data_IF_412051580408
#
_entry.id   IF_412051580408
#
_cell.length_a   1.000
_cell.length_b   1.000
_cell.length_c   1.000
_cell.angle_alpha   90.00
_cell.angle_beta   90.00
_cell.angle_gamma   90.00
#
_symmetry.space_group_name_H-M   'P 1'
#
loop_
_entity.id
_entity.type
_entity.pdbx_description
1 polymer ?
#
# COMPACT_ATOMS: atom_id res chain seq x y z
N UNK A 1 34.62 19.62 6.23
CA UNK A 1 34.06 18.83 4.57
C UNK A 1 35.25 18.14 4.10
N UNK A 2 34.90 17.27 3.45
CA UNK A 2 36.33 16.29 2.80
C UNK A 2 37.13 16.98 1.84
N UNK A 3 38.25 17.30 1.42
CA UNK A 3 38.83 17.75 0.26
C UNK A 3 39.28 16.12 -0.10
N UNK A 4 38.68 16.72 -1.76
CA UNK A 4 39.73 15.64 -2.69
C UNK A 4 40.34 16.30 -3.25
N UNK A 5 41.28 15.25 -4.51
CA UNK A 5 42.04 16.05 -5.50
C UNK A 5 41.80 15.74 -6.54
N UNK A 6 41.53 16.86 -7.54
CA UNK A 6 40.96 17.35 -8.84
C UNK A 6 42.02 16.43 -9.86
N UNK A 7 41.21 15.41 -10.02
CA UNK A 7 42.02 14.36 -11.36
C UNK A 7 43.27 14.52 -12.30
N UNK A 8 42.25 15.98 -12.94
CA UNK A 8 43.25 16.61 -13.83
C UNK A 8 44.21 17.94 -13.69
N UNK A 9 44.06 18.62 -12.42
CA UNK A 9 44.73 20.05 -12.11
C UNK A 9 45.50 19.39 -10.92
N UNK A 10 44.83 18.29 -10.03
CA UNK A 10 45.78 17.98 -8.85
C UNK A 10 45.80 18.34 -7.57
N UNK A 11 44.94 19.66 -7.94
CA UNK A 11 44.57 20.68 -6.78
C UNK A 11 43.20 20.48 -6.26
N UNK A 12 43.77 20.82 -4.43
CA UNK A 12 42.58 20.30 -3.37
C UNK A 12 41.30 21.39 -3.42
N UNK A 13 40.04 20.33 -3.52
CA UNK A 13 38.60 21.06 -4.00
C UNK A 13 37.94 20.28 -2.59
N UNK A 14 36.92 20.74 -2.54
CA UNK A 14 35.42 20.29 -1.93
C UNK A 14 34.93 18.82 -2.44
N UNK A 15 35.28 17.76 -1.58
CA UNK A 15 34.45 17.03 -1.89
C UNK A 15 32.68 17.18 -3.04
N UNK A 16 32.28 18.05 -2.61
CA UNK A 16 31.02 18.71 -2.85
C UNK A 16 31.26 19.68 -4.00
N UNK A 17 31.82 19.49 -4.63
CA UNK A 17 31.98 20.65 -5.79
C UNK A 17 32.07 19.60 -7.82
N UNK A 18 30.50 19.98 -7.66
CA UNK A 18 30.36 19.90 -9.31
C UNK A 18 31.20 20.52 -9.93
N UNK A 19 32.33 21.20 -10.46
CA UNK A 19 32.96 21.70 -10.83
C UNK A 19 33.91 22.55 -10.18
N UNK A 20 35.44 21.60 -11.08
CA UNK A 20 36.96 22.38 -10.32
C UNK A 20 37.09 23.85 -10.63
N UNK A 21 37.19 24.72 -9.38
CA UNK A 21 37.13 25.97 -9.52
C UNK A 21 38.63 26.27 -10.13
N UNK A 22 39.27 25.66 -10.08
CA UNK A 22 40.41 25.92 -10.73
C UNK A 22 40.90 25.85 -12.17
N UNK A 23 40.13 24.36 -12.60
CA UNK A 23 40.17 23.82 -14.09
C UNK A 23 39.28 24.16 -14.76
N UNK A 24 37.84 24.40 -14.00
CA UNK A 24 36.31 24.48 -15.04
C UNK A 24 36.11 22.82 -14.94
N UNK A 25 36.67 21.70 -15.10
CA UNK A 25 35.81 20.23 -15.46
C UNK A 25 35.21 20.39 -14.19
N UNK A 26 34.54 19.34 -15.40
CA UNK A 26 32.95 18.97 -13.81
C UNK A 26 33.50 17.71 -13.73
N UNK A 27 33.32 17.67 -11.76
CA UNK A 27 33.73 16.25 -11.30
C UNK A 27 32.16 15.43 -10.77
N UNK A 28 32.51 14.49 -11.65
CA UNK A 28 31.45 13.50 -11.59
C UNK A 28 31.86 12.54 -10.96
N UNK A 29 31.91 12.36 -9.51
CA UNK A 29 32.23 11.61 -8.65
C UNK A 29 30.51 10.76 -8.64
N UNK A 30 30.39 10.04 -9.09
CA UNK A 30 28.59 9.05 -8.86
C UNK A 30 29.33 8.08 -8.86
N UNK A 31 29.28 7.00 -8.28
CA UNK A 31 28.83 5.79 -8.07
C UNK A 31 27.31 4.84 -8.75
N UNK A 32 27.40 4.17 -9.31
CA UNK A 32 26.12 3.46 -9.33
C UNK A 32 25.18 3.31 -8.13
N UNK A 33 23.93 3.88 -8.26
CA UNK A 33 23.47 3.60 -6.71
C UNK A 33 22.75 2.10 -6.33
N UNK A 34 22.60 1.40 -7.11
CA UNK A 34 22.18 -0.24 -7.67
C UNK A 34 23.56 -0.80 -7.28
N UNK A 35 23.78 -0.75 -8.44
CA UNK A 35 25.43 -2.01 -8.20
C UNK A 35 26.85 -1.56 -7.57
N UNK A 36 26.64 -0.26 -7.01
CA UNK A 36 28.35 0.86 -6.66
C UNK A 36 29.29 0.61 -7.90
N UNK A 37 28.82 0.35 -8.85
CA UNK A 37 29.81 0.37 -10.07
C UNK A 37 30.36 2.23 -9.96
N UNK A 38 31.59 2.89 -10.79
CA UNK A 38 31.96 3.16 -11.01
C UNK A 38 31.47 4.24 -12.40
N UNK A 39 30.90 5.39 -12.23
CA UNK A 39 30.19 5.85 -13.76
C UNK A 39 31.17 6.90 -13.95
N UNK A 40 31.35 7.01 -15.20
CA UNK A 40 31.98 8.34 -16.15
C UNK A 40 31.39 9.53 -16.08
N UNK A 41 30.43 9.32 -15.64
CA UNK A 41 29.70 10.95 -15.23
C UNK A 41 28.26 11.75 -16.79
N UNK A 42 28.62 11.17 -17.59
CA UNK A 42 28.00 11.66 -18.53
C UNK A 42 26.74 10.33 -18.99
N UNK A 43 26.58 8.98 -18.15
CA UNK A 43 25.77 7.60 -18.95
C UNK A 43 24.53 8.28 -18.04
N UNK A 44 23.34 7.89 -19.23
CA UNK A 44 22.36 8.10 -18.83
C UNK A 44 21.62 6.78 -18.18
N UNK A 45 22.07 5.80 -17.86
CA UNK A 45 21.88 4.39 -17.62
C UNK A 45 23.45 4.09 -17.14
N UNK A 46 23.60 2.73 -16.20
CA UNK A 46 24.34 2.39 -15.57
C UNK A 46 25.22 1.49 -16.54
N UNK A 47 26.03 1.27 -17.47
CA UNK A 47 26.62 0.46 -18.23
C UNK A 47 26.69 -0.94 -17.88
N UNK A 48 26.65 -1.19 -16.65
CA UNK A 48 26.66 -3.03 -15.86
C UNK A 48 25.27 -3.20 -15.54
N UNK A 49 24.58 -2.08 -14.65
CA UNK A 49 23.64 -2.82 -14.80
C UNK A 49 22.00 -2.47 -15.04
N UNK A 50 21.99 -1.19 -16.30
CA UNK A 50 20.87 -0.49 -16.96
C UNK A 50 20.08 0.58 -16.17
N UNK A 51 20.74 0.41 -15.15
CA UNK A 51 20.09 1.89 -14.04
C UNK A 51 20.56 3.32 -14.23
N UNK A 52 19.25 4.28 -14.63
CA UNK A 52 18.81 5.04 -15.24
C UNK A 52 19.82 6.19 -14.42
N UNK A 53 20.80 6.64 -15.08
CA UNK A 53 21.70 7.65 -13.93
C UNK A 53 21.53 8.78 -14.70
N UNK A 54 21.36 10.01 -13.76
CA UNK A 54 20.91 11.52 -14.56
C UNK A 54 19.74 11.88 -14.54
N UNK A 55 18.55 11.07 -14.34
CA UNK A 55 17.06 11.48 -13.65
C UNK A 55 16.44 11.45 -12.60
N UNK A 56 16.63 11.73 -11.47
CA UNK A 56 15.89 11.65 -10.41
C UNK A 56 14.77 11.40 -10.85
N UNK A 57 13.98 9.78 -11.07
CA UNK A 57 12.72 9.48 -10.97
C UNK A 57 11.56 9.36 -9.77
N UNK A 58 10.92 9.66 -10.37
CA UNK A 58 9.86 10.16 -8.99
C UNK A 58 9.83 9.33 -7.61
N UNK A 59 9.53 7.61 -8.06
CA UNK A 59 10.33 6.62 -7.76
C UNK A 59 11.28 6.98 -6.63
N UNK A 60 12.49 7.42 -7.15
CA UNK A 60 13.99 7.55 -6.11
C UNK A 60 13.57 8.65 -5.43
N UNK A 61 13.12 9.98 -5.77
CA UNK A 61 12.68 10.84 -4.86
C UNK A 61 11.99 10.76 -3.66
N UNK A 62 10.79 9.68 -3.66
CA UNK A 62 10.24 9.32 -2.75
C UNK A 62 10.86 8.41 -1.78
N UNK A 63 11.13 7.19 -2.38
CA UNK A 63 12.26 6.57 -1.67
C UNK A 63 13.23 7.61 -0.77
N UNK A 64 14.11 8.11 -1.38
CA UNK A 64 15.05 9.11 -0.75
C UNK A 64 14.55 10.12 0.65
N UNK A 65 13.22 10.27 0.04
CA UNK A 65 12.54 11.15 1.24
C UNK A 65 11.60 10.63 2.14
N UNK A 66 11.14 8.79 1.99
CA UNK A 66 10.91 8.20 3.02
C UNK A 66 12.03 7.10 3.63
N UNK A 67 13.22 7.13 3.47
CA UNK A 67 14.56 6.53 3.78
C UNK A 67 14.74 8.00 4.85
N UNK A 68 14.49 9.27 4.69
CA UNK A 68 14.65 10.00 5.72
C UNK A 68 13.94 10.02 6.66
N UNK A 69 12.44 9.60 6.76
CA UNK A 69 11.23 9.84 7.41
C UNK A 69 11.75 8.51 8.50
N UNK A 70 11.94 7.52 7.67
CA UNK A 70 12.06 6.00 8.39
C UNK A 70 13.05 5.85 9.31
N UNK A 71 14.29 6.25 8.81
CA UNK A 71 16.31 6.12 8.95
C UNK A 71 16.57 4.92 8.21
N UNK A 72 15.65 4.51 7.47
CA UNK A 72 16.57 3.16 6.87
C UNK A 72 17.22 3.22 5.67
N UNK A 73 17.95 1.74 5.16
CA UNK A 73 18.43 2.25 4.19
C UNK A 73 17.57 1.57 3.12
N UNK A 74 16.67 1.94 2.51
CA UNK A 74 16.17 0.72 1.77
C UNK A 74 16.94 0.15 0.38
N UNK A 75 16.74 -1.06 0.05
CA UNK A 75 17.10 -2.11 -1.02
C UNK A 75 15.67 -2.48 -1.45
N UNK A 76 15.92 -2.19 -3.20
CA UNK A 76 15.60 -2.91 -3.71
C UNK A 76 15.62 -4.51 -4.42
N UNK A 77 14.34 -4.93 -3.54
CA UNK A 77 14.75 -6.35 -3.32
C UNK A 77 13.44 -7.43 -4.92
N UNK A 78 12.62 -6.01 -5.11
CA UNK A 78 11.19 -6.37 -5.74
C UNK A 78 11.10 -4.88 -6.76
N UNK A 79 10.89 -5.30 -8.21
CA UNK A 79 10.47 -4.07 -9.00
C UNK A 79 8.28 -4.43 -8.90
N UNK A 80 8.25 -2.63 -8.97
CA UNK A 80 6.34 -3.54 -9.19
C UNK A 80 5.97 -4.34 -9.92
N UNK A 81 6.58 -4.40 -11.53
CA UNK A 81 6.09 -5.80 -12.38
C UNK A 81 6.60 -7.22 -12.08
N UNK A 82 8.05 -7.26 -10.85
CA UNK A 82 8.13 -8.58 -10.18
C UNK A 82 6.37 -9.22 -9.34
N UNK A 83 6.43 -7.95 -8.99
CA UNK A 83 5.01 -8.71 -8.04
C UNK A 83 3.84 -9.13 -8.76
N UNK A 84 3.54 -9.38 -10.24
CA UNK A 84 2.38 -9.49 -10.75
C UNK A 84 2.93 -10.23 -11.94
N UNK A 85 4.44 -10.80 -11.99
CA UNK A 85 5.39 -11.53 -12.81
C UNK A 85 4.22 -13.07 -12.67
N UNK A 86 3.54 -13.98 -12.25
CA UNK A 86 3.15 -14.71 -12.25
C UNK A 86 1.69 -14.43 -12.22
N UNK A 87 0.66 -13.57 -12.77
CA UNK A 87 -0.27 -13.69 -12.84
C UNK A 87 -1.25 -13.97 -13.87
N UNK A 88 -0.43 -14.52 -15.02
CA UNK A 88 -0.77 -14.62 -16.15
C UNK A 88 -0.40 -16.58 -16.44
N UNK A 89 0.29 -17.15 -15.77
CA UNK A 89 1.61 -18.50 -15.81
C UNK A 89 0.17 -19.28 -15.35
N UNK A 90 0.42 -20.36 -15.57
CA UNK A 90 -0.36 -21.79 -15.38
C UNK A 90 0.33 -22.22 -14.12
N UNK A 91 -1.32 -22.00 -13.16
CA UNK A 91 -1.05 -22.52 -11.62
C UNK A 91 -2.54 -23.72 -11.51
N UNK A 92 -1.70 -24.70 -10.93
CA UNK A 92 -2.56 -25.73 -10.56
C UNK A 92 -3.50 -25.56 -9.56
N UNK A 93 -5.11 -26.41 -9.43
CA UNK A 93 -5.69 -26.07 -7.92
C UNK A 93 -4.56 -26.34 -6.90
N UNK A 94 -3.77 -27.59 -6.83
CA UNK A 94 -2.59 -27.51 -5.62
C UNK A 94 -2.03 -26.37 -5.14
N UNK A 95 -1.75 -25.51 -6.40
CA UNK A 95 -1.03 -24.21 -6.01
C UNK A 95 -1.54 -23.27 -5.46
N UNK A 96 -3.08 -23.44 -5.89
CA UNK A 96 -4.46 -22.59 -5.30
C UNK A 96 -4.38 -22.70 -3.71
N UNK A 97 -4.74 -24.21 -3.29
CA UNK A 97 -4.98 -24.34 -2.09
C UNK A 97 -3.80 -24.05 -1.48
N UNK A 98 -2.15 -24.18 -1.45
CA UNK A 98 -1.07 -24.18 -1.17
C UNK A 98 -1.26 -22.38 -0.86
N UNK A 99 -1.56 -21.08 -0.92
CA UNK A 99 -1.71 -20.15 -0.79
C UNK A 99 -2.80 -20.45 0.71
N UNK A 100 -3.96 -20.71 -0.02
CA UNK A 100 -4.84 -20.95 1.66
C UNK A 100 -4.31 -21.35 2.89
N UNK A 101 -3.74 -22.38 2.89
CA UNK A 101 -2.43 -23.27 4.20
C UNK A 101 -2.13 -22.64 4.52
N UNK A 102 -2.13 -21.39 5.23
CA UNK A 102 -0.85 -20.91 6.00
C UNK A 102 -1.67 -20.41 7.40
N UNK A 103 -0.40 -20.04 8.27
CA UNK A 103 -0.43 -19.34 9.43
C UNK A 103 -0.26 -20.49 10.50
N UNK A 104 -0.30 -21.76 10.21
CA UNK A 104 -0.83 -22.69 11.65
C UNK A 104 0.91 -22.98 11.83
N UNK A 105 1.11 -23.56 12.81
CA UNK A 105 2.64 -24.11 13.14
C UNK A 105 3.28 -24.97 12.28
N UNK A 106 2.73 -25.97 11.59
CA UNK A 106 3.26 -26.85 10.44
C UNK A 106 3.06 -26.15 9.24
N UNK A 107 2.63 -24.91 8.60
CA UNK A 107 3.02 -24.13 7.77
C UNK A 107 3.36 -22.93 7.17
N UNK A 108 3.81 -22.24 8.73
CA UNK A 108 4.36 -21.09 8.40
C UNK A 108 5.48 -21.73 8.55
N UNK A 109 6.18 -21.09 7.22
CA UNK A 109 7.63 -21.25 7.20
C UNK A 109 8.81 -20.69 8.29
N UNK A 110 9.67 -21.19 8.71
CA UNK A 110 10.95 -21.06 8.96
C UNK A 110 11.85 -19.88 8.39
N UNK A 111 11.74 -18.52 9.10
CA UNK A 111 12.55 -17.29 8.65
C UNK A 111 13.63 -18.05 7.58
N UNK A 112 15.01 -19.03 7.96
CA UNK A 112 15.53 -19.52 7.13
C UNK A 112 15.38 -19.51 5.54
N UNK A 113 14.09 -20.42 5.52
CA UNK A 113 13.57 -20.86 4.31
C UNK A 113 13.11 -19.87 3.00
N UNK A 114 12.59 -18.89 3.65
CA UNK A 114 12.12 -18.10 2.91
C UNK A 114 13.05 -17.53 2.09
N UNK A 115 12.79 -17.33 0.52
CA UNK A 115 13.00 -16.41 -0.19
C UNK A 115 12.74 -14.65 -0.24
N UNK A 116 13.50 -13.58 -0.09
CA UNK A 116 12.69 -12.49 -0.10
C UNK A 116 12.55 -11.72 -1.68
N UNK A 117 13.25 -12.65 -2.39
CA UNK A 117 13.08 -12.27 -4.06
C UNK A 117 12.00 -12.99 -4.78
N UNK A 118 11.40 -13.78 -3.96
CA UNK A 118 10.53 -14.55 -4.21
C UNK A 118 9.05 -14.02 -4.52
N UNK A 119 9.24 -12.85 -3.80
CA UNK A 119 7.57 -11.79 -3.88
C UNK A 119 6.77 -12.15 -5.34
N UNK A 120 5.97 -12.47 -5.23
CA UNK A 120 5.19 -12.36 -6.21
C UNK A 120 2.93 -12.32 -5.83
N UNK A 121 2.27 -12.24 -6.61
CA UNK A 121 1.08 -12.70 -6.85
C UNK A 121 0.61 -12.90 -7.78
N UNK A 122 -0.68 -13.85 -7.62
CA UNK A 122 -1.41 -14.31 -8.94
C UNK A 122 -2.99 -14.97 -8.92
N UNK A 123 -2.98 -15.48 -7.57
CA UNK A 123 -4.63 -15.49 -7.16
C UNK A 123 -5.52 -14.33 -6.72
N UNK A 124 -5.23 -13.21 -6.78
CA UNK A 124 -5.78 -11.94 -6.99
C UNK A 124 -6.67 -11.73 -7.90
N UNK A 125 -5.94 -12.55 -9.32
CA UNK A 125 -6.43 -11.92 -10.24
C UNK A 125 -7.45 -13.11 -10.54
N UNK A 126 -7.37 -13.92 -10.25
CA UNK A 126 -8.47 -15.10 -10.54
C UNK A 126 -9.49 -14.88 -9.61
N UNK A 127 -9.15 -14.32 -8.24
CA UNK A 127 -10.54 -13.72 -7.35
C UNK A 127 -11.17 -12.86 -8.14
N UNK A 128 -10.64 -11.63 -8.83
CA UNK A 128 -10.91 -10.53 -9.47
C UNK A 128 -11.77 -11.29 -10.81
N UNK A 129 -11.49 -12.28 -11.69
CA UNK A 129 -12.39 -13.35 -12.77
C UNK A 129 -13.25 -13.59 -11.85
N UNK A 130 -13.27 -14.23 -10.69
CA UNK A 130 -14.52 -15.10 -10.23
C UNK A 130 -15.33 -13.74 -10.17
N UNK A 131 -15.63 -12.66 -9.36
CA UNK A 131 -16.50 -11.30 -8.83
C UNK A 131 -16.93 -11.19 -10.48
N UNK A 132 -16.31 -11.14 -11.39
CA UNK A 132 -16.87 -10.71 -12.98
C UNK A 132 -17.87 -11.30 -12.77
N UNK A 133 -17.55 -12.99 -13.19
CA UNK A 133 -17.74 -14.07 -13.52
C UNK A 133 -19.59 -14.45 -12.87
N UNK A 134 -19.04 -13.95 -11.90
CA UNK A 134 -20.35 -13.69 -10.50
C UNK A 134 -21.22 -12.14 -10.99
N UNK A 135 -21.26 -11.49 -11.15
CA UNK A 135 -21.57 -10.15 -11.54
C UNK A 135 -22.23 -10.29 -12.42
N UNK A 136 -22.31 -10.93 -13.78
CA UNK A 136 -23.09 -10.96 -14.88
C UNK A 136 -24.18 -11.34 -14.89
N UNK A 137 -24.34 -12.80 -14.14
CA UNK A 137 -25.59 -13.02 -13.91
C UNK A 137 -27.07 -12.27 -12.95
N UNK A 138 -26.27 -11.85 -11.86
CA UNK A 138 -26.69 -10.86 -10.86
C UNK A 138 -27.18 -9.65 -11.51
N UNK A 139 -26.45 -9.13 -12.79
CA UNK A 139 -27.08 -7.46 -13.26
C UNK A 139 -28.08 -8.41 -14.40
N UNK A 140 -28.25 -9.14 -14.94
CA UNK A 140 -28.99 -9.95 -15.91
C UNK A 140 -30.12 -10.23 -15.23
N UNK A 141 -30.47 -10.63 -13.86
CA UNK A 141 -31.32 -10.87 -13.47
C UNK A 141 -32.28 -9.98 -12.84
N UNK A 142 -31.52 -8.70 -12.47
CA UNK A 142 -32.27 -7.34 -12.20
C UNK A 142 -32.55 -6.26 -13.20
N UNK A 143 -31.68 -6.70 -14.07
CA UNK A 143 -31.58 -5.31 -14.95
C UNK A 143 -32.81 -5.80 -16.48
N UNK A 144 -32.41 -7.05 -16.90
CA UNK A 144 -33.05 -7.53 -17.86
C UNK A 144 -34.40 -8.41 -17.78
N UNK A 145 -34.70 -9.01 -16.55
CA UNK A 145 -35.49 -9.59 -15.83
C UNK A 145 -36.54 -8.79 -14.58
N UNK A 146 -36.02 -7.52 -14.76
CA UNK A 146 -36.67 -6.97 -13.23
C UNK A 146 -36.70 -7.56 -12.40
N UNK A 147 -36.14 -8.37 -11.54
CA UNK A 147 -36.05 -9.31 -10.39
C UNK A 147 -35.46 -8.58 -9.21
N UNK A 148 -36.11 -7.99 -8.35
CA UNK A 148 -35.22 -7.09 -6.79
C UNK A 148 -34.53 -8.04 -6.23
N UNK A 149 -34.90 -9.13 -6.49
CA UNK A 149 -33.83 -10.49 -5.17
C UNK A 149 -32.47 -10.39 -6.09
N UNK A 150 -32.03 -9.91 -7.32
CA UNK A 150 -31.05 -9.81 -7.71
C UNK A 150 -29.85 -8.31 -7.14
N UNK A 151 -30.33 -7.60 -6.62
CA UNK A 151 -29.92 -6.57 -6.68
C UNK A 151 -29.35 -6.54 -5.02
N UNK A 152 -29.69 -7.27 -4.18
CA UNK A 152 -28.55 -7.02 -2.76
C UNK A 152 -27.21 -8.02 -3.10
N UNK A 153 -27.41 -8.54 -3.88
CA UNK A 153 -26.20 -9.79 -4.53
C UNK A 153 -25.35 -8.76 -6.04
N UNK A 154 -25.95 -7.96 -6.88
CA UNK A 154 -25.31 -7.39 -7.24
C UNK A 154 -24.27 -6.44 -6.52
N UNK A 155 -25.08 -5.83 -5.99
CA UNK A 155 -24.38 -4.76 -5.00
C UNK A 155 -22.96 -5.24 -4.24
N UNK A 156 -23.29 -6.30 -3.57
CA UNK A 156 -22.52 -7.20 -2.84
C UNK A 156 -21.20 -7.35 -3.62
N UNK A 157 -21.23 -8.15 -5.07
CA UNK A 157 -20.20 -8.62 -5.65
C UNK A 157 -19.57 -7.46 -6.36
N UNK A 158 -20.44 -6.12 -6.91
CA UNK A 158 -19.88 -5.10 -7.38
C UNK A 158 -19.02 -4.22 -6.02
N UNK A 159 -19.05 -4.12 -5.12
CA UNK A 159 -18.40 -3.52 -4.00
C UNK A 159 -17.62 -4.09 -3.29
N UNK A 160 -17.25 -5.87 -3.50
CA UNK A 160 -16.59 -6.49 -2.89
C UNK A 160 -15.43 -6.85 -3.86
N UNK A 161 -15.52 -6.79 -4.80
CA UNK A 161 -14.85 -7.40 -6.14
C UNK A 161 -13.70 -6.88 -6.36
N UNK A 162 -13.49 -5.40 -6.36
CA UNK A 162 -11.61 -4.54 -6.25
C UNK A 162 -11.30 -4.71 -4.94
N UNK A 163 -12.13 -4.75 -3.84
CA UNK A 163 -11.40 -4.73 -2.36
C UNK A 163 -10.70 -5.95 -1.73
N UNK A 164 -11.45 -7.00 -1.95
CA UNK A 164 -10.95 -8.58 -1.79
C UNK A 164 -10.10 -8.78 -2.86
N UNK A 165 -9.88 -8.48 -4.34
CA UNK A 165 -8.86 -8.60 -4.78
C UNK A 165 -7.83 -8.01 -4.50
N UNK A 166 -7.55 -7.05 -3.88
CA UNK A 166 -6.70 -6.03 -3.48
C UNK A 166 -5.89 -6.86 -2.37
N UNK A 167 -6.68 -6.97 -1.33
CA UNK A 167 -7.04 -7.71 -0.30
C UNK A 167 -5.86 -9.20 -0.26
N UNK A 168 -6.47 -9.70 -1.65
CA UNK A 168 -5.94 -11.28 -1.76
C UNK A 168 -4.30 -10.78 -2.24
N UNK A 169 -4.03 -9.91 -3.57
CA UNK A 169 -2.82 -9.61 -3.13
C UNK A 169 -2.12 -9.18 -2.12
N UNK A 170 -2.45 -8.17 -0.78
CA UNK A 170 -1.37 -8.55 -0.03
C UNK A 170 -1.39 -9.54 0.79
N UNK A 171 -2.38 -10.45 0.64
CA UNK A 171 -2.17 -12.08 1.55
C UNK A 171 -1.35 -13.06 0.77
N UNK A 172 -0.80 -12.56 -0.64
CA UNK A 172 -0.14 -13.56 -1.46
C UNK A 172 1.67 -12.77 -1.59
N UNK A 173 1.67 -11.75 -1.09
CA UNK A 173 2.99 -10.74 -1.02
C UNK A 173 3.56 -11.12 0.69
N UNK A 174 2.55 -11.67 1.32
CA UNK A 174 2.89 -11.91 2.85
C UNK A 174 3.81 -13.47 3.19
N UNK A 175 5.00 -13.02 2.60
CA UNK A 175 6.04 -14.43 2.41
C UNK A 175 6.15 -14.60 3.90
N UNK A 176 6.04 -14.10 5.00
CA UNK A 176 5.71 -14.75 6.42
C UNK A 176 5.37 -15.96 6.26
N UNK A 177 3.69 -15.74 5.89
CA UNK A 177 2.36 -17.07 5.92
C UNK A 177 2.26 -17.29 7.42
N UNK A 178 2.26 -16.15 8.33
CA UNK A 178 2.32 -17.01 9.76
C UNK A 178 0.65 -16.04 9.99
N UNK A 179 -0.04 -14.90 9.17
CA UNK A 179 -1.71 -15.02 9.56
C UNK A 179 -2.43 -15.96 8.71
N UNK A 180 -3.05 -17.18 9.34
CA UNK A 180 -4.10 -17.42 8.50
C UNK A 180 -5.12 -17.26 7.83
N UNK A 181 -6.08 -17.44 6.80
CA UNK A 181 -7.09 -16.78 6.06
C UNK A 181 -7.93 -16.51 6.83
N UNK A 182 -8.53 -16.88 7.98
CA UNK A 182 -9.93 -16.94 8.99
C UNK A 182 -9.41 -15.51 9.42
N UNK A 183 -8.18 -15.20 10.09
CA UNK A 183 -7.78 -14.10 10.25
C UNK A 183 -7.61 -12.71 9.62
N UNK A 184 -7.73 -12.94 8.26
CA UNK A 184 -7.75 -12.26 7.19
C UNK A 184 -9.36 -11.70 7.02
N UNK A 185 -10.27 -12.71 7.03
CA UNK A 185 -11.29 -12.25 6.66
C UNK A 185 -12.24 -11.88 8.37
N UNK A 186 -11.80 -12.67 9.18
CA UNK A 186 -11.85 -11.56 10.40
C UNK A 186 -11.48 -9.79 10.83
N UNK A 187 -10.54 -9.89 10.56
CA UNK A 187 -9.79 -8.36 10.38
C UNK A 187 -10.61 -7.11 8.85
N UNK A 188 -10.95 -8.37 7.82
CA UNK A 188 -12.27 -8.00 7.00
C UNK A 188 -13.00 -7.26 7.19
N UNK A 189 -13.54 -8.35 8.29
CA UNK A 189 -15.32 -8.28 8.28
C UNK A 189 -15.46 -7.32 9.71
N UNK A 190 -14.45 -7.47 10.70
CA UNK A 190 -14.75 -6.56 12.32
C UNK A 190 -14.05 -5.52 11.84
N UNK A 191 -12.95 -5.38 11.01
CA UNK A 191 -12.08 -4.27 11.05
C UNK A 191 -12.81 -3.39 10.12
N UNK A 192 -13.48 -3.80 9.02
CA UNK A 192 -14.19 -2.97 8.26
C UNK A 192 -15.77 -2.90 9.18
N UNK A 193 -16.04 -3.34 9.81
CA UNK A 193 -17.22 -2.53 10.09
C UNK A 193 -17.09 -1.85 11.77
N UNK A 194 -16.00 -1.94 12.56
CA UNK A 194 -15.89 -1.22 13.67
C UNK A 194 -15.34 -0.02 13.46
N UNK A 195 -14.40 0.27 12.21
CA UNK A 195 -14.00 1.20 11.53
C UNK A 195 -15.16 2.49 11.27
N UNK A 196 -15.82 2.10 10.32
CA UNK A 196 -16.95 2.64 10.15
C UNK A 196 -17.89 2.93 11.21
N UNK A 197 -18.00 2.85 12.72
CA UNK A 197 -18.31 3.03 13.07
C UNK A 197 -17.86 3.68 14.12
N UNK A 198 -16.67 3.50 14.28
CA UNK A 198 -16.03 4.47 14.89
C UNK A 198 -15.59 6.07 13.66
N UNK A 199 -15.64 6.11 12.68
CA UNK A 199 -15.48 6.89 11.60
C UNK A 199 -16.91 7.70 12.33
N UNK A 200 -18.29 7.34 12.22
CA UNK A 200 -19.37 7.79 12.26
C UNK A 200 -19.09 8.04 13.47
N UNK A 201 -18.58 7.89 14.82
CA UNK A 201 -18.99 8.17 16.04
C UNK A 201 -17.52 10.09 16.33
N UNK A 202 -16.93 9.63 15.49
CA UNK A 202 -16.23 11.33 14.95
C UNK A 202 -16.88 12.06 14.71
N UNK A 203 -17.63 11.82 13.35
CA UNK A 203 -18.15 12.43 12.75
C UNK A 203 -19.40 13.08 13.77
N UNK A 204 -20.12 12.65 14.54
CA UNK A 204 -21.02 12.85 15.05
C UNK A 204 -20.84 14.09 16.31
N UNK A 205 -19.39 14.48 16.42
CA UNK A 205 -19.00 15.40 17.46
C UNK A 205 -19.12 17.35 16.32
N UNK A 206 -19.61 17.73 17.56
CA UNK A 206 -19.85 19.25 16.62
C UNK A 206 -19.45 19.99 15.93
N UNK A 207 -17.97 20.03 16.30
CA UNK A 207 -17.01 20.44 15.21
C UNK A 207 -16.84 19.80 14.09
N UNK A 208 -16.88 17.99 13.95
CA UNK A 208 -17.03 17.46 12.49
C UNK A 208 -17.87 17.48 11.71
N UNK A 209 -19.47 17.04 12.68
CA UNK A 209 -20.42 17.42 12.17
C UNK A 209 -20.39 18.65 11.32
N UNK A 210 -19.90 19.89 11.40
CA UNK A 210 -19.84 21.25 10.88
C UNK A 210 -19.22 21.08 9.89
N UNK A 211 -17.78 20.88 10.16
CA UNK A 211 -16.80 21.51 9.06
C UNK A 211 -16.45 19.67 8.31
N UNK A 212 -16.49 18.74 8.68
CA UNK A 212 -15.66 18.17 8.06
C UNK A 212 -16.87 17.54 6.32
N UNK A 213 -16.16 18.12 5.07
CA UNK A 213 -17.52 18.26 4.40
C UNK A 213 -16.34 18.17 3.09
N UNK A 214 -17.18 17.53 1.66
CA UNK A 214 -15.84 17.50 0.25
C UNK A 214 -16.37 18.72 -0.54
N UNK A 215 -16.63 19.64 -0.06
CA UNK A 215 -17.14 20.95 -0.40
C UNK A 215 -16.07 21.93 -0.22
N UNK A 216 -15.06 21.82 0.74
CA UNK A 216 -13.67 22.51 1.03
C UNK A 216 -12.68 21.97 1.11
N UNK A 217 -11.37 22.58 0.86
CA UNK A 217 -10.08 21.98 0.82
C UNK A 217 -10.15 21.41 2.63
N UNK A 218 -10.51 22.35 3.62
CA UNK A 218 -10.51 21.97 4.63
C UNK A 218 -10.71 21.00 5.02
N UNK A 219 -12.32 20.64 5.15
CA UNK A 219 -13.29 20.07 5.58
C UNK A 219 -13.05 18.39 4.23
N UNK A 220 -12.56 18.44 3.19
CA UNK A 220 -11.57 17.21 2.73
C UNK A 220 -11.23 16.57 3.29
N UNK A 221 -10.27 17.46 4.02
CA UNK A 221 -8.62 17.20 4.60
C UNK A 221 -9.29 16.47 6.21
N UNK A 222 -10.17 17.01 6.80
CA UNK A 222 -10.77 16.73 8.06
C UNK A 222 -11.60 15.47 7.64
N UNK A 223 -12.19 15.09 6.68
CA UNK A 223 -12.81 13.88 6.63
C UNK A 223 -11.73 12.60 6.24
N UNK A 224 -10.84 12.68 5.98
CA UNK A 224 -9.59 11.56 5.52
C UNK A 224 -8.86 11.86 6.81
N UNK A 225 -8.58 12.92 7.61
CA UNK A 225 -8.05 12.49 9.13
C UNK A 225 -9.20 11.89 10.00
N UNK A 226 -9.83 11.79 9.93
CA UNK A 226 -10.94 11.15 10.72
C UNK A 226 -11.19 9.60 10.37
N UNK A 227 -11.39 9.45 9.37
CA UNK A 227 -11.59 7.81 8.46
C UNK A 227 -10.38 7.39 8.30
N UNK A 228 -8.82 8.05 8.30
CA UNK A 228 -7.51 7.21 8.29
C UNK A 228 -7.52 6.97 10.19
N UNK A 229 -7.97 7.99 10.67
CA UNK A 229 -7.12 7.65 12.39
C UNK A 229 -8.48 6.90 12.82
N UNK A 230 -9.60 6.33 12.44
CA UNK A 230 -10.14 5.15 12.83
C UNK A 230 -9.79 3.89 12.02
N UNK A 231 -9.55 4.05 11.19
CA UNK A 231 -9.01 2.71 10.41
C UNK A 231 -7.54 2.40 11.12
N UNK A 232 -6.84 3.86 11.67
CA UNK A 232 -5.49 3.31 12.13
C UNK A 232 -5.49 2.81 13.40
N UNK A 233 -6.63 3.47 14.33
CA UNK A 233 -6.80 2.58 15.31
C UNK A 233 -6.86 1.50 15.69
N UNK A 234 -8.68 1.07 14.36
CA UNK A 234 -8.70 -0.32 14.77
C UNK A 234 -7.75 -1.61 13.96
N UNK A 235 -7.09 -1.28 13.12
CA UNK A 235 -5.28 -1.75 12.81
C UNK A 235 -4.46 -1.70 13.80
N UNK A 236 -4.40 -1.36 14.97
CA UNK A 236 -3.29 -1.07 15.68
C UNK A 236 -4.14 -1.87 17.16
N UNK A 237 -5.30 -1.86 17.40
CA UNK A 237 -5.80 -2.88 18.02
C UNK A 237 -5.80 -4.39 17.99
N UNK A 238 -5.79 -4.55 16.62
CA UNK A 238 -5.57 -6.11 16.02
C UNK A 238 -4.11 -5.97 16.10
N UNK A 239 -3.40 -5.66 15.47
CA UNK A 239 -1.88 -5.45 15.74
C UNK A 239 -1.41 -6.12 17.70
N UNK A 240 -2.40 -5.26 18.13
CA UNK A 240 -1.76 -5.65 19.93
C UNK A 240 -1.95 -6.59 20.39
N UNK A 241 -3.24 -7.17 19.38
CA UNK A 241 -4.09 -8.62 20.23
C UNK A 241 -3.37 -9.58 19.19
N UNK A 242 -2.00 -9.08 18.19
CA UNK A 242 -1.56 -10.26 17.88
C UNK A 242 -0.35 -10.97 18.18
N UNK A 243 -0.14 -12.29 18.50
CA UNK A 243 0.89 -12.60 18.90
C UNK A 243 2.09 -13.17 17.88
N UNK A 244 1.50 -12.92 16.57
CA UNK A 244 1.81 -13.97 15.16
C UNK A 244 2.20 -12.65 14.36
N UNK A 245 1.35 -11.66 14.26
CA UNK A 245 1.65 -10.25 13.32
C UNK A 245 3.00 -9.77 13.51
N UNK A 246 4.51 -10.44 13.45
CA UNK A 246 5.70 -9.89 14.22
C UNK A 246 6.08 -8.33 13.38
N UNK A 247 5.70 -8.68 12.11
CA UNK A 247 6.75 -8.01 10.92
C UNK A 247 5.84 -6.95 10.30
N UNK A 248 6.83 -6.45 9.35
CA UNK A 248 6.02 -5.08 8.20
C UNK A 248 5.09 -5.72 7.21
N UNK A 249 5.12 -7.13 6.05
CA UNK A 249 4.06 -7.38 6.00
C UNK A 249 2.89 -7.94 6.10
N UNK A 250 3.24 -8.61 7.44
CA UNK A 250 1.57 -8.00 8.27
C UNK A 250 1.19 -7.13 8.69
N UNK A 251 2.03 -6.19 8.45
CA UNK A 251 1.33 -4.96 9.34
C UNK A 251 0.52 -4.36 8.08
N UNK A 252 0.97 -4.38 6.13
CA UNK A 252 -0.33 -4.44 5.87
C UNK A 252 -0.67 -5.09 5.19
N UNK A 253 -0.54 -6.55 5.69
CA UNK A 253 -1.98 -7.58 5.52
C UNK A 253 -3.08 -6.94 6.21
N UNK A 254 -2.77 -6.76 7.27
CA UNK A 254 -3.85 -6.65 8.61
C UNK A 254 -4.10 -4.96 8.44
N UNK A 255 -3.56 -4.36 7.31
CA UNK A 255 -4.02 -2.87 7.44
C UNK A 255 -4.76 -2.71 6.24
N UNK A 256 -4.44 -3.41 5.04
CA UNK A 256 -5.45 -4.22 3.51
C UNK A 256 -6.45 -4.67 3.95
N UNK A 257 -6.53 -5.71 4.60
CA UNK A 257 -7.90 -6.37 5.18
C UNK A 257 -9.01 -4.83 6.02
N UNK A 258 -8.32 -4.61 6.92
CA UNK A 258 -9.52 -3.12 7.65
C UNK A 258 -9.49 -2.74 6.39
N UNK A 259 -9.15 -2.15 5.69
CA UNK A 259 -9.40 -1.19 4.80
C UNK A 259 -10.15 -1.85 3.32
N UNK A 260 -9.89 -2.50 3.08
CA UNK A 260 -10.73 -3.24 2.04
C UNK A 260 -12.22 -3.44 2.82
N UNK A 261 -12.20 -3.78 4.42
CA UNK A 261 -13.64 -4.24 5.01
C UNK A 261 -13.94 -3.09 4.76
N UNK A 262 -13.59 -1.49 4.86
CA UNK A 262 -14.33 -0.34 5.14
C UNK A 262 -14.50 0.05 3.49
N UNK A 263 -13.65 0.02 2.86
CA UNK A 263 -14.01 -0.16 1.57
C UNK A 263 -15.14 -0.40 0.77
N UNK A 264 -15.12 -1.78 0.59
CA UNK A 264 -16.36 -2.57 0.40
C UNK A 264 -17.80 -2.00 1.25
N UNK A 265 -17.88 -2.32 2.61
CA UNK A 265 -19.34 -1.98 3.13
C UNK A 265 -19.74 -0.26 2.89
N UNK A 266 -18.49 0.91 2.81
CA UNK A 266 -18.97 2.05 2.47
C UNK A 266 -19.65 1.56 0.89
N UNK A 267 -18.67 1.41 0.23
CA UNK A 267 -19.58 0.90 -1.40
C UNK A 267 -20.63 0.61 -1.53
N UNK A 268 -20.94 -0.21 -0.72
CA UNK A 268 -22.25 -0.81 -1.12
C UNK A 268 -23.12 0.08 -0.27
N UNK A 269 -23.44 0.54 0.89
CA UNK A 269 -23.99 1.48 0.86
C UNK A 269 -24.45 2.78 -0.42
N UNK A 270 -22.93 3.38 -0.67
CA UNK A 270 -23.34 4.21 -1.28
C UNK A 270 -23.57 3.90 -2.83
N UNK A 271 -24.11 2.50 -3.52
CA UNK A 271 -24.52 2.35 -4.38
C UNK A 271 -25.95 1.91 -4.20
N UNK A 272 -26.46 1.35 -3.06
CA UNK A 272 -27.68 1.31 -2.82
C UNK A 272 -28.38 3.30 -1.96
N UNK A 273 -27.68 3.63 -1.69
CA UNK A 273 -28.04 4.76 -1.00
C UNK A 273 -28.47 5.97 -2.68
N UNK A 274 -26.96 5.84 -3.39
CA UNK A 274 -27.68 6.55 -4.75
C UNK A 274 -28.39 6.12 -5.75
N UNK A 275 -28.31 4.67 -5.88
CA UNK A 275 -29.16 3.95 -6.36
C UNK A 275 -31.00 4.13 -6.51
N UNK A 276 -31.37 4.56 -5.01
CA UNK A 276 -32.50 4.54 -4.30
C UNK A 276 -32.81 6.10 -4.80
N UNK A 277 -32.29 7.04 -4.49
CA UNK A 277 -32.20 7.93 -4.91
C UNK A 277 -32.26 8.84 -5.97
N UNK A 278 -31.69 8.14 -6.61
CA UNK A 278 -31.32 8.62 -8.08
C UNK A 278 -31.34 7.70 -9.60
N UNK A 279 -31.60 6.93 -9.07
CA UNK A 279 -31.87 5.40 -10.15
C UNK A 279 -30.94 4.74 -10.45
N UNK A 280 -31.11 3.77 -11.58
CA UNK A 280 -30.37 2.60 -11.90
C UNK A 280 -29.30 2.95 -12.73
N UNK A 281 -29.01 4.28 -13.76
CA UNK A 281 -27.80 4.76 -14.01
C UNK A 281 -27.14 5.44 -13.15
N UNK A 282 -27.40 5.97 -11.65
CA UNK A 282 -26.36 6.83 -11.17
C UNK A 282 -25.83 5.66 -9.90
N UNK A 283 -26.59 4.38 -9.41
CA UNK A 283 -26.57 3.27 -9.31
C UNK A 283 -25.11 2.21 -10.14
N UNK A 284 -25.38 2.23 -11.51
CA UNK A 284 -23.99 1.92 -12.26
C UNK A 284 -22.71 2.52 -12.41
N UNK A 285 -22.98 4.07 -12.64
CA UNK A 285 -21.79 4.80 -12.26
C UNK A 285 -21.21 5.21 -11.17
N UNK A 286 -21.71 4.89 -9.68
CA UNK A 286 -20.83 4.35 -8.64
C UNK A 286 -20.27 3.11 -8.51
N UNK A 287 -20.94 2.43 -9.14
CA UNK A 287 -20.33 0.36 -9.13
C UNK A 287 -18.97 1.13 -10.39
N UNK A 288 -19.13 1.29 -11.29
CA UNK A 288 -18.00 1.76 -12.37
C UNK A 288 -16.84 2.69 -11.59
N UNK A 289 -17.23 3.75 -10.87
CA UNK A 289 -16.41 4.85 -9.99
C UNK A 289 -15.41 4.35 -9.26
N UNK A 290 -15.85 3.60 -8.61
CA UNK A 290 -15.72 3.34 -7.11
C UNK A 290 -14.82 1.83 -7.48
N UNK A 291 -15.53 1.13 -8.64
CA UNK A 291 -14.44 0.16 -8.51
C UNK A 291 -13.00 0.93 -9.35
N UNK A 292 -13.33 1.38 -10.37
CA UNK A 292 -12.17 1.60 -10.84
C UNK A 292 -11.16 1.79 -10.39
N UNK A 293 -11.25 2.91 -9.32
CA UNK A 293 -10.49 3.74 -8.20
C UNK A 293 -10.16 2.45 -7.10
N UNK A 294 -10.89 2.07 -6.42
CA UNK A 294 -10.76 1.24 -5.37
C UNK A 294 -9.52 0.72 -5.35
N UNK A 295 -8.14 0.51 -6.13
CA UNK A 295 -7.13 0.04 -5.76
C UNK A 295 -6.10 1.44 -4.93
N UNK A 296 -6.51 2.42 -5.25
CA UNK A 296 -5.87 3.19 -4.61
C UNK A 296 -6.33 4.24 -3.31
N UNK A 297 -7.34 3.61 -2.85
CA UNK A 297 -7.92 4.52 -1.57
C UNK A 297 -8.16 3.29 -0.37
N UNK A 298 -9.19 3.38 0.49
CA UNK A 298 -8.65 3.18 2.01
C UNK A 298 -7.95 1.45 1.98
N UNK A 299 -8.09 0.46 0.80
CA UNK A 299 -6.99 -0.45 1.41
C UNK A 299 -5.90 0.03 1.15
N UNK A 300 -5.46 0.61 -0.09
CA UNK A 300 -4.16 1.07 0.36
C UNK A 300 -3.03 1.89 1.31
N UNK A 301 -4.40 3.10 1.85
CA UNK A 301 -4.25 3.88 3.10
C UNK A 301 -3.94 3.38 3.79
N UNK A 302 -4.91 2.67 4.79
CA UNK A 302 -4.82 1.10 6.01
C UNK A 302 -3.76 0.24 5.49
N UNK A 303 -3.03 0.15 4.55
CA UNK A 303 -2.62 -0.98 4.64
C UNK A 303 -0.83 -0.39 4.91
N UNK A 304 -0.96 1.02 4.56
CA UNK A 304 0.63 2.23 4.87
C UNK A 304 0.49 2.22 6.86
N UNK A 305 -0.88 2.27 6.69
CA UNK A 305 -0.79 2.61 8.52
C UNK A 305 -0.48 1.39 9.24
N UNK A 306 -0.87 0.44 8.50
CA UNK A 306 -0.32 -1.23 9.54
C UNK A 306 0.75 -1.54 9.14
N UNK A 307 1.67 -1.20 8.18
CA UNK A 307 3.39 -1.40 7.68
C UNK A 307 3.80 -0.52 8.88
N UNK A 308 3.38 0.97 9.03
CA UNK A 308 4.09 2.25 9.77
C UNK A 308 4.59 1.75 10.97
N UNK A 309 2.95 0.86 11.73
CA UNK A 309 3.14 0.11 13.26
C UNK A 309 4.26 -0.70 13.25
N UNK A 310 4.33 -1.65 12.60
CA UNK A 310 5.05 -2.90 12.35
C UNK A 310 6.28 -2.23 12.18
N UNK A 311 6.37 -1.20 11.30
CA UNK A 311 8.27 -0.82 10.66
C UNK A 311 8.90 -0.21 12.23
N UNK A 312 7.91 0.70 13.00
CA UNK A 312 8.40 1.38 13.94
C UNK A 312 8.69 0.35 15.28
N UNK A 313 8.06 -0.82 15.53
CA UNK A 313 8.45 -1.89 16.26
C UNK A 313 9.25 -3.08 16.21
N UNK A 314 9.70 -2.84 14.88
CA UNK A 314 10.86 -3.28 14.27
C UNK A 314 10.91 -5.20 14.56
N UNK A 315 11.69 -5.07 15.17
CA UNK A 315 11.95 -6.56 16.31
C UNK A 315 11.60 -6.65 17.51
N UNK A 316 11.15 -5.59 18.00
CA UNK A 316 10.68 -5.46 19.83
C UNK A 316 9.20 -6.02 19.35
N UNK A 317 9.33 -6.23 21.10
CA UNK A 317 7.78 -6.73 21.41
C UNK A 317 6.76 -4.79 21.29
N UNK A 318 5.70 -5.23 20.41
CA UNK A 318 4.56 -4.33 20.35
C UNK A 318 4.17 -3.70 21.52
N UNK A 319 5.07 -2.34 21.58
CA UNK A 319 4.05 -1.12 22.65
C UNK A 319 3.35 0.06 22.46
N UNK A 320 2.71 0.80 23.70
CA UNK A 320 2.26 1.65 23.57
C UNK A 320 2.91 2.87 22.87
N UNK A 321 4.61 2.78 23.63
CA UNK A 321 5.48 3.82 22.96
C UNK A 321 5.74 3.46 21.45
N UNK A 322 5.15 2.89 20.48
CA UNK A 322 5.33 2.99 19.29
C UNK A 322 4.32 3.93 18.43
N UNK A 323 2.87 3.62 19.32
CA UNK A 323 1.92 4.82 18.80
C UNK A 323 2.17 6.67 18.80
N UNK A 324 3.22 6.47 19.67
CA UNK A 324 3.90 8.09 19.63
C UNK A 324 4.96 8.02 19.49
N UNK A 325 5.49 6.93 18.28
CA UNK A 325 6.78 7.07 17.64
C UNK A 325 6.86 8.11 16.87
N UNK A 326 7.65 9.04 16.39
CA UNK A 326 7.01 10.33 15.24
C UNK A 326 7.52 9.52 13.80
N UNK A 327 7.65 8.40 13.30
CA UNK A 327 8.37 8.20 12.23
C UNK A 327 6.89 7.40 11.69
N UNK A 328 6.43 6.93 13.33
CA UNK A 328 5.16 6.52 12.77
C UNK A 328 3.82 7.73 12.58
N UNK A 329 3.60 8.52 13.36
CA UNK A 329 2.90 9.37 13.10
C UNK A 329 2.76 10.49 12.02
N UNK A 330 4.02 10.24 11.96
CA UNK A 330 4.57 11.29 10.03
C UNK A 330 4.30 10.15 9.04
N UNK A 331 4.71 8.81 8.98
CA UNK A 331 3.85 7.96 7.87
C UNK A 331 2.22 7.90 8.06
N UNK A 332 1.85 7.99 9.39
CA UNK A 332 -0.03 8.23 9.02
C UNK A 332 -0.18 9.51 8.81
N UNK A 333 0.38 10.62 8.43
CA UNK A 333 0.11 11.52 8.10
C UNK A 333 -0.06 11.22 6.41
N UNK A 334 0.80 10.94 5.58
CA UNK A 334 0.66 10.44 4.02
C UNK A 334 -0.75 9.64 3.76
N UNK A 335 -1.24 9.02 4.16
CA UNK A 335 -2.67 8.30 3.91
C UNK A 335 -3.92 9.39 4.25
N UNK A 336 -3.97 10.37 5.31
CA UNK A 336 -4.66 11.39 5.86
C UNK A 336 -4.46 12.29 4.58
N UNK A 337 -3.52 12.66 4.13
CA UNK A 337 -3.34 13.49 2.79
C UNK A 337 -3.68 12.98 1.72
N UNK A 338 -3.05 12.02 1.38
CA UNK A 338 -3.56 11.57 0.25
C UNK A 338 -5.44 11.62 -0.18
N UNK A 339 -6.20 11.06 1.27
CA UNK A 339 -7.29 10.97 1.23
C UNK A 339 -8.02 12.15 1.09
N UNK A 340 -7.54 13.02 2.16
CA UNK A 340 -7.55 14.83 2.00
C UNK A 340 -7.80 14.87 0.77
N UNK A 341 -6.66 15.31 -0.14
CA UNK A 341 -6.73 15.82 -1.97
C UNK A 341 -7.27 15.04 -2.55
N UNK A 342 -7.80 13.43 -2.32
CA UNK A 342 -8.83 12.96 -3.01
C UNK A 342 -10.18 13.15 -2.81
N UNK A 343 -10.03 13.96 -1.93
CA UNK A 343 -11.70 14.48 -1.91
C UNK A 343 -11.80 15.60 -1.78
N UNK A 344 -10.80 16.69 -1.87
CA UNK A 344 -10.80 17.91 -2.43
C UNK A 344 -11.83 18.41 -3.47
N UNK A 345 -12.27 19.28 -3.71
CA UNK A 345 -12.83 19.78 -4.98
C UNK A 345 -12.20 20.29 -5.95
N UNK A 346 -10.65 19.54 -6.30
CA UNK A 346 -10.21 19.85 -7.88
C UNK A 346 -11.07 19.28 -8.66
N UNK A 347 -10.63 20.24 -9.37
CA UNK A 347 -11.61 20.13 -11.07
C UNK A 347 -10.31 19.78 -11.93
N UNK A 348 -10.42 17.92 -12.23
CA UNK A 348 -9.42 17.69 -13.00
C UNK A 348 -10.24 16.73 -13.78
N UNK A 349 -10.24 16.76 -15.23
CA UNK A 349 -10.49 15.68 -16.13
C UNK A 349 -9.89 14.30 -16.38
N UNK A 350 -10.73 13.21 -16.02
CA UNK A 350 -10.58 12.12 -15.67
C UNK A 350 -10.23 11.24 -14.89
N UNK A 351 -10.60 12.14 -13.70
CA UNK A 351 -10.19 11.70 -12.16
C UNK A 351 -8.46 11.54 -12.27
N UNK A 352 -7.96 12.57 -12.95
CA UNK A 352 -6.57 12.92 -12.66
C UNK A 352 -5.47 12.92 -11.53
N UNK A 353 -6.66 13.61 -10.52
CA UNK A 353 -6.41 13.77 -9.08
C UNK A 353 -6.36 12.45 -8.42
N UNK A 354 -7.32 11.58 -8.37
CA UNK A 354 -7.36 10.33 -7.64
C UNK A 354 -6.33 9.15 -8.15
N UNK A 355 -6.23 9.13 -9.46
CA UNK A 355 -5.28 8.86 -10.23
C UNK A 355 -3.51 8.93 -9.70
N UNK A 356 -3.51 10.02 -9.48
CA UNK A 356 -2.35 10.77 -8.57
C UNK A 356 -1.71 9.99 -7.41
N UNK A 357 -2.96 10.17 -6.86
CA UNK A 357 -3.03 9.72 -5.30
C UNK A 357 -2.98 8.30 -4.92
N UNK A 358 -3.03 7.31 -6.15
CA UNK A 358 -3.17 6.14 -6.68
C UNK A 358 -1.61 5.86 -6.19
N UNK A 359 -1.15 6.24 -7.48
CA UNK A 359 0.09 6.85 -8.04
C UNK A 359 0.95 6.75 -6.87
N UNK A 360 1.19 8.12 -6.23
CA UNK A 360 1.32 8.31 -4.60
C UNK A 360 1.71 6.97 -3.71
N UNK A 361 0.16 6.45 -3.21
CA UNK A 361 0.02 5.40 -2.32
C UNK A 361 0.62 3.94 -2.70
N UNK A 362 1.25 3.83 -4.25
CA UNK A 362 1.19 2.78 -4.33
C UNK A 362 2.80 2.34 -4.33
N UNK A 363 3.43 3.67 -4.46
CA UNK A 363 4.84 4.09 -4.10
C UNK A 363 5.21 4.01 -2.72
N UNK A 364 4.26 3.85 -2.20
CA UNK A 364 4.86 4.09 -0.86
C UNK A 364 4.15 2.94 0.40
N UNK A 365 3.63 1.72 -1.03
CA UNK A 365 3.61 0.04 -0.58
C UNK A 365 4.38 -0.80 -1.29
N UNK A 366 4.77 -0.25 -2.20
CA UNK A 366 6.29 -0.58 -3.06
C UNK A 366 7.58 -0.73 -2.19
N UNK A 367 7.64 0.33 -1.10
CA UNK A 367 8.84 0.89 -0.04
C UNK A 367 8.36 -0.14 0.72
N UNK A 368 7.48 -0.32 1.31
CA UNK A 368 7.36 -0.98 2.66
C UNK A 368 7.32 -2.56 2.52
N UNK A 369 6.79 -2.94 1.24
CA UNK A 369 7.45 -4.23 0.56
C UNK A 369 8.43 -4.37 0.95
N UNK A 370 8.99 -3.40 0.18
CA UNK A 370 10.71 -3.93 -0.24
C UNK A 370 11.28 -3.44 1.45
N UNK A 371 10.93 -2.78 2.17
CA UNK A 371 11.20 -2.86 3.69
C UNK A 371 11.27 -4.41 4.14
N UNK A 372 10.14 -4.76 4.47
CA UNK A 372 9.35 -6.10 4.65
C UNK A 372 10.16 -6.91 3.88
N UNK A 373 9.99 -7.22 2.90
CA UNK A 373 11.50 -7.87 2.33
C UNK A 373 12.91 -8.17 2.85
N UNK A 374 13.45 -7.09 2.94
CA UNK A 374 14.67 -6.96 4.01
C UNK A 374 14.22 -7.00 5.37
N UNK A 375 12.98 -7.04 5.68
CA UNK A 375 13.02 -7.77 7.10
C UNK A 375 13.41 -9.34 7.14
N UNK A 376 12.81 -9.93 5.99
CA UNK A 376 12.89 -11.33 6.12
C UNK A 376 14.67 -11.66 6.24
N UNK A 377 15.72 -11.11 5.48
CA UNK A 377 17.01 -11.07 5.68
C UNK A 377 17.38 -10.35 6.88
N UNK A 378 17.39 -9.59 7.39
CA UNK A 378 17.72 -9.26 8.72
C UNK A 378 17.13 -10.30 10.01
N UNK A 379 15.87 -10.68 10.01
CA UNK A 379 15.82 -11.48 10.66
C UNK A 379 16.73 -13.11 10.90
N UNK A 380 16.64 -13.22 9.52
CA UNK A 380 17.57 -14.59 9.40
C UNK A 380 18.75 -14.36 10.11
N UNK A 381 19.65 -13.35 10.01
CA UNK A 381 20.97 -12.74 10.98
C UNK A 381 20.81 -12.52 11.86
N UNK A 382 19.55 -11.94 12.92
CA UNK A 382 19.21 -12.31 13.98
C UNK A 382 19.15 -13.57 14.60
N UNK A 383 18.64 -14.82 13.78
CA UNK A 383 18.67 -15.81 14.60
C UNK A 383 19.94 -16.38 14.11
N UNK A 384 20.45 -16.20 13.05
CA UNK A 384 22.18 -16.59 13.38
C UNK A 384 22.93 -16.16 14.25
N UNK A 385 22.92 -14.97 14.87
CA UNK A 385 23.41 -14.50 16.05
C UNK A 385 23.19 -14.64 17.56
N UNK A 386 22.22 -15.93 17.14
CA UNK A 386 21.29 -16.29 18.60
C UNK A 386 21.96 -17.50 19.02
#
# INVERSE_FOLDING_TARGET
MALIKCEECGESISSSAKVCPHCGIKINLQTCPECSAKLNGDEINCPECGYPVGKKSASNIITENLDKITGAQSKNYVKFKDLFKNTFKKHTEEDLDEVFVCGSDKTTPDVKDINPKNAGAWVYFKIFVFFIIAYIPTRIGFIEYGNANFLPLMIMLAAFAVPVTVLMFFFEINLFRNIPFYKVIKYFVLGGALSLILAILYFSLPYFETNATVQTYEGALLIGLIEEVAKAVIVAIFLFKSKKSNYILNGLLVGAAVGSGFAAFETAGYILRFGLNNGLQTMLEIIKLRGFLAPGGHVAWAAIEGAALMYVKGFDKLDKKHLNDKRFLLICLIPIVLHGIWDMPIQAPYYLVQIAMTILAWLVIIYFINLGLKQIDDAKRLESNK
#
